data_IF_880238258089
#
_entry.id   IF_880238258089
#
_cell.length_a   1.000
_cell.length_b   1.000
_cell.length_c   1.000
_cell.angle_alpha   90.00
_cell.angle_beta   90.00
_cell.angle_gamma   90.00
#
_symmetry.space_group_name_H-M   'P 1'
#
loop_
_entity.id
_entity.type
_entity.pdbx_description
1 polymer ?
#
# COMPACT_ATOMS: atom_id res chain seq x y z
N UNK A 1 -9.85 -8.12 -20.63
CA UNK A 1 -8.78 -7.54 -20.69
C UNK A 1 -8.27 -6.27 -21.31
N UNK A 2 -8.86 -6.23 -22.75
CA UNK A 2 -8.62 -4.68 -23.32
C UNK A 2 -9.65 -3.53 -23.02
N UNK A 3 -11.06 -4.16 -23.18
CA UNK A 3 -12.00 -3.36 -23.20
C UNK A 3 -12.62 -2.17 -22.34
N UNK A 4 -12.39 -2.37 -20.88
CA UNK A 4 -12.74 -1.70 -19.56
C UNK A 4 -11.73 -1.40 -18.43
N UNK A 5 -10.18 -1.40 -19.03
CA UNK A 5 -9.40 -1.23 -18.15
C UNK A 5 -9.48 -1.29 -16.57
N UNK A 6 -9.23 -2.41 -16.17
CA UNK A 6 -9.12 -3.09 -14.60
C UNK A 6 -10.19 -2.54 -13.72
N UNK A 7 -11.47 -2.76 -14.36
CA UNK A 7 -12.68 -2.64 -13.31
C UNK A 7 -12.57 -2.97 -11.64
N UNK A 8 -11.74 -2.39 -10.80
CA UNK A 8 -11.31 -3.24 -9.51
C UNK A 8 -9.64 -3.50 -8.98
N UNK A 9 -8.68 -3.12 -9.71
CA UNK A 9 -7.74 -3.70 -9.95
C UNK A 9 -6.69 -3.64 -8.79
N UNK A 10 -7.04 -4.65 -7.73
CA UNK A 10 -6.48 -5.32 -6.36
C UNK A 10 -6.57 -6.33 -6.45
N UNK A 11 -5.52 -7.15 -6.25
CA UNK A 11 -5.11 -9.16 -5.78
C UNK A 11 -4.28 -9.03 -4.69
N UNK A 12 -4.47 -9.99 -4.19
CA UNK A 12 -4.04 -10.39 -3.27
C UNK A 12 -3.65 -11.85 -3.91
N UNK A 13 -2.35 -12.31 -3.75
CA UNK A 13 -2.05 -13.85 -4.14
C UNK A 13 -1.52 -14.34 -3.19
N UNK A 14 -1.98 -15.38 -2.37
CA UNK A 14 -1.60 -15.88 -1.74
C UNK A 14 -0.63 -16.89 -1.88
N UNK A 15 0.76 -17.09 -1.28
CA UNK A 15 1.51 -18.71 -1.37
C UNK A 15 2.22 -18.09 -2.64
N UNK A 16 2.18 -16.86 -3.62
CA UNK A 16 3.27 -16.79 -4.19
C UNK A 16 3.43 -15.38 -4.68
N UNK A 17 5.06 -15.37 -5.31
CA UNK A 17 6.00 -16.25 -5.39
C UNK A 17 6.74 -17.28 -4.28
N UNK A 18 7.27 -18.22 -4.42
CA UNK A 18 7.67 -19.42 -3.56
C UNK A 18 9.46 -19.52 -3.58
N UNK A 19 9.67 -19.18 -5.25
CA UNK A 19 10.92 -19.32 -5.48
C UNK A 19 11.27 -18.51 -6.77
N UNK A 20 12.50 -18.76 -6.72
CA UNK A 20 13.22 -17.30 -7.91
C UNK A 20 12.61 -17.72 -9.39
N UNK A 21 12.24 -18.79 -9.77
CA UNK A 21 11.77 -19.69 -10.66
C UNK A 21 10.43 -18.63 -10.66
N UNK A 22 9.72 -18.68 -10.06
CA UNK A 22 8.17 -18.00 -9.95
C UNK A 22 8.47 -16.71 -10.24
N UNK A 23 9.24 -16.17 -9.35
CA UNK A 23 9.58 -14.64 -9.73
C UNK A 23 9.60 -13.93 -11.02
N UNK A 24 10.65 -14.85 -11.63
CA UNK A 24 11.09 -14.66 -12.74
C UNK A 24 9.99 -14.94 -14.07
N UNK A 25 9.15 -16.02 -13.70
CA UNK A 25 8.03 -16.34 -14.65
C UNK A 25 7.02 -15.13 -14.81
N UNK A 26 6.61 -14.48 -13.13
CA UNK A 26 5.50 -13.55 -13.04
C UNK A 26 5.97 -12.58 -13.72
N UNK A 27 7.52 -12.21 -13.71
CA UNK A 27 8.22 -10.55 -14.62
C UNK A 27 7.97 -10.89 -16.27
N UNK A 28 7.77 -12.03 -16.70
CA UNK A 28 7.99 -12.54 -18.00
C UNK A 28 6.34 -12.52 -18.63
N UNK A 29 5.26 -13.21 -18.22
CA UNK A 29 4.07 -12.87 -18.21
C UNK A 29 3.31 -11.69 -17.51
N UNK A 30 3.36 -11.29 -16.23
CA UNK A 30 2.13 -10.11 -16.11
C UNK A 30 3.51 -9.45 -15.62
N UNK A 31 4.41 -8.97 -15.53
CA UNK A 31 5.90 -8.05 -14.89
C UNK A 31 5.28 -6.77 -15.48
N UNK A 32 5.11 -6.30 -16.79
CA UNK A 32 4.83 -5.29 -17.85
C UNK A 32 3.23 -4.96 -17.52
N UNK A 33 2.12 -6.12 -17.18
CA UNK A 33 1.01 -5.48 -17.23
C UNK A 33 0.41 -4.93 -15.42
N UNK A 34 0.97 -5.39 -14.73
CA UNK A 34 0.71 -5.20 -13.25
C UNK A 34 2.06 -4.78 -12.04
N UNK A 35 1.57 -3.95 -11.61
CA UNK A 35 2.43 -3.35 -10.70
C UNK A 35 2.35 -3.69 -8.97
N UNK A 36 3.24 -4.45 -8.85
CA UNK A 36 3.37 -5.14 -7.39
C UNK A 36 3.90 -3.89 -6.41
N UNK A 37 2.49 -3.69 -5.49
CA UNK A 37 2.57 -2.72 -4.67
C UNK A 37 3.45 -2.94 -3.31
N UNK A 38 3.17 -3.97 -2.68
CA UNK A 38 3.96 -4.69 -1.91
C UNK A 38 3.96 -6.19 -1.35
N UNK A 39 4.92 -6.90 -0.53
CA UNK A 39 4.54 -8.11 -0.10
C UNK A 39 4.52 -8.03 1.28
N UNK A 40 3.57 -8.89 1.91
CA UNK A 40 3.48 -8.92 2.95
C UNK A 40 3.87 -10.21 3.44
N UNK A 41 4.67 -10.32 4.34
CA UNK A 41 5.21 -11.60 5.15
C UNK A 41 5.03 -11.88 6.29
N UNK A 42 4.37 -12.96 6.93
CA UNK A 42 3.94 -13.55 8.39
C UNK A 42 5.25 -14.01 8.88
N UNK A 43 6.02 -13.44 9.60
CA UNK A 43 6.82 -13.82 10.00
C UNK A 43 6.59 -14.80 11.10
N UNK A 44 7.28 -15.88 11.92
CA UNK A 44 6.39 -16.26 12.85
C UNK A 44 7.49 -18.19 12.91
N UNK A 45 8.40 -17.74 14.38
CA UNK A 45 9.05 -19.42 14.42
C UNK A 45 8.99 -20.63 14.32
N UNK A 46 9.93 -21.28 13.80
CA UNK A 46 9.61 -22.96 13.43
C UNK A 46 8.67 -23.74 14.05
N UNK A 47 8.94 -23.06 15.30
CA UNK A 47 8.49 -23.98 16.41
C UNK A 47 6.97 -24.03 16.58
N UNK A 48 6.42 -22.58 16.39
CA UNK A 48 5.37 -22.40 16.17
C UNK A 48 4.53 -22.62 15.47
N UNK A 49 5.11 -22.62 14.16
CA UNK A 49 4.40 -23.11 12.44
C UNK A 49 3.98 -24.58 12.99
N UNK A 50 5.10 -25.26 13.17
CA UNK A 50 5.45 -26.80 13.56
C UNK A 50 3.89 -27.15 14.42
N UNK A 51 4.05 -26.24 15.45
CA UNK A 51 2.53 -27.12 16.68
C UNK A 51 1.36 -26.33 16.05
N UNK A 52 1.28 -25.43 15.41
CA UNK A 52 0.07 -24.88 14.65
C UNK A 52 -0.79 -25.99 13.56
N UNK A 53 0.24 -26.39 12.49
CA UNK A 53 0.14 -27.51 11.53
C UNK A 53 -0.30 -28.84 12.21
N UNK A 54 0.37 -29.58 12.95
CA UNK A 54 0.08 -30.45 14.17
C UNK A 54 -1.10 -30.91 14.57
N UNK A 55 -1.68 -29.45 15.15
CA UNK A 55 -2.81 -28.98 15.71
C UNK A 55 -3.98 -28.68 15.02
N UNK A 56 -3.92 -28.37 13.72
CA UNK A 56 -4.26 -28.33 12.16
C UNK A 56 -4.38 -29.32 11.41
N UNK A 57 -3.24 -30.51 11.55
CA UNK A 57 -3.91 -32.01 11.29
C UNK A 57 -4.74 -32.99 11.88
N UNK A 58 -4.98 -32.62 13.39
CA UNK A 58 -5.90 -33.31 14.23
C UNK A 58 -7.37 -32.87 14.09
N UNK A 59 -7.22 -32.13 13.47
CA UNK A 59 -8.54 -31.79 13.40
C UNK A 59 -9.56 -31.41 11.85
N UNK A 60 -8.59 -31.70 10.70
CA UNK A 60 -9.11 -31.20 9.20
C UNK A 60 -9.28 -32.40 8.88
N UNK A 61 -8.63 -33.37 9.20
CA UNK A 61 -8.85 -35.09 8.49
C UNK A 61 -7.45 -35.19 7.86
N UNK A 62 -6.83 -34.33 7.67
CA UNK A 62 -5.45 -34.90 6.64
C UNK A 62 -4.52 -35.58 7.27
N UNK A 63 -4.41 -36.54 6.66
CA UNK A 63 -3.91 -37.77 7.27
C UNK A 63 -2.23 -37.82 6.83
N UNK A 64 -1.76 -36.34 5.97
CA UNK A 64 -0.44 -36.62 5.10
C UNK A 64 0.39 -35.72 6.33
N UNK A 65 -0.70 -34.65 6.72
CA UNK A 65 0.67 -34.18 8.03
C UNK A 65 1.13 -34.90 9.15
N UNK A 66 2.51 -35.38 8.62
CA UNK A 66 3.26 -36.02 9.62
C UNK A 66 4.60 -35.39 9.89
N UNK A 67 5.22 -35.87 10.83
CA UNK A 67 6.11 -34.36 11.44
C UNK A 67 7.12 -34.42 10.70
N UNK A 68 7.26 -35.07 9.36
CA UNK A 68 8.19 -35.58 8.38
C UNK A 68 8.21 -34.26 7.21
N UNK A 69 6.24 -34.41 6.96
CA UNK A 69 6.28 -33.67 5.30
C UNK A 69 6.24 -32.29 6.43
N UNK A 70 5.98 -31.40 7.28
CA UNK A 70 5.82 -30.44 8.22
C UNK A 70 7.38 -29.92 7.67
N UNK A 71 8.49 -30.70 8.42
CA UNK A 71 9.80 -30.41 8.20
C UNK A 71 10.19 -30.13 6.82
N UNK A 72 9.89 -30.94 5.75
CA UNK A 72 9.86 -30.94 4.37
C UNK A 72 9.80 -29.94 4.11
N UNK A 73 8.45 -29.37 4.25
CA UNK A 73 7.74 -27.95 4.08
C UNK A 73 8.36 -26.91 4.45
N UNK A 74 9.04 -27.13 6.05
CA UNK A 74 10.14 -25.70 6.29
C UNK A 74 11.76 -25.53 5.72
N UNK A 75 11.97 -26.75 5.16
CA UNK A 75 13.16 -27.03 4.13
C UNK A 75 13.17 -26.37 3.05
N UNK A 76 12.01 -26.55 2.60
CA UNK A 76 11.87 -25.85 1.15
C UNK A 76 11.29 -24.46 1.05
N UNK A 77 10.32 -24.33 2.26
CA UNK A 77 10.94 -22.61 2.46
C UNK A 77 11.73 -22.11 2.98
N UNK A 78 12.53 -22.54 3.39
CA UNK A 78 14.09 -22.08 3.86
C UNK A 78 14.73 -21.46 2.91
N UNK A 79 15.11 -22.74 1.55
CA UNK A 79 15.89 -22.85 0.90
C UNK A 79 15.23 -22.12 -0.40
N UNK A 80 13.99 -22.07 -0.68
CA UNK A 80 13.41 -21.17 -1.59
C UNK A 80 12.59 -20.35 -1.63
N UNK A 81 12.07 -20.10 -0.57
CA UNK A 81 11.52 -18.87 -0.54
C UNK A 81 11.89 -17.71 0.44
N UNK A 82 12.50 -17.88 0.97
CA UNK A 82 13.45 -16.97 2.03
C UNK A 82 14.38 -16.28 1.39
N UNK A 83 14.96 -16.68 0.38
CA UNK A 83 15.84 -15.67 -0.72
C UNK A 83 14.51 -14.51 -1.44
N UNK A 84 14.02 -15.17 -2.15
CA UNK A 84 12.78 -14.52 -2.63
C UNK A 84 12.21 -13.31 -1.67
N UNK A 85 11.85 -13.59 -0.42
CA UNK A 85 11.74 -12.73 1.27
C UNK A 85 12.67 -11.70 0.93
N UNK A 86 14.09 -11.90 1.24
CA UNK A 86 14.66 -11.31 1.38
C UNK A 86 15.00 -10.18 -0.04
N UNK A 87 14.88 -10.65 -1.27
CA UNK A 87 15.17 -10.12 -2.28
C UNK A 87 13.68 -8.80 -2.14
N UNK A 88 12.72 -9.11 -1.93
CA UNK A 88 11.47 -7.85 -1.57
C UNK A 88 11.77 -6.99 -0.73
N UNK A 89 12.71 -7.36 0.88
CA UNK A 89 12.86 -6.71 1.45
C UNK A 89 14.36 -5.59 0.88
N UNK A 90 15.46 -6.04 0.18
CA UNK A 90 16.53 -5.19 -0.42
C UNK A 90 15.26 -4.48 -1.47
N UNK A 91 14.26 -4.71 -2.09
CA UNK A 91 13.65 -3.85 -2.90
C UNK A 91 12.65 -2.77 -2.08
N UNK A 92 12.67 -2.47 -0.93
CA UNK A 92 11.91 -2.11 0.03
C UNK A 92 10.13 -2.24 -0.28
N UNK A 93 10.13 -3.31 -0.57
CA UNK A 93 8.39 -3.92 -0.91
C UNK A 93 8.05 -4.81 0.71
N UNK A 94 9.17 -5.20 0.79
CA UNK A 94 8.56 -6.75 1.94
C UNK A 94 7.69 -5.14 3.24
N UNK A 95 6.91 -6.02 3.99
CA UNK A 95 6.28 -5.66 5.02
C UNK A 95 6.08 -7.06 6.27
N UNK A 96 6.93 -7.25 6.84
CA UNK A 96 7.34 -8.10 7.92
C UNK A 96 5.56 -7.88 8.99
N UNK A 97 4.99 -9.02 9.81
CA UNK A 97 4.26 -9.18 10.27
C UNK A 97 4.38 -10.29 11.23
N UNK A 98 4.99 -9.69 12.65
CA UNK A 98 4.73 -11.09 13.74
C UNK A 98 3.35 -12.02 13.39
N UNK A 99 3.55 -12.96 13.41
CA UNK A 99 1.93 -14.25 13.42
C UNK A 99 2.49 -15.09 14.13
N UNK A 100 3.60 -14.76 15.03
CA UNK A 100 3.46 -15.77 16.59
C UNK A 100 2.42 -15.15 17.85
N UNK A 101 2.02 -14.16 17.29
CA UNK A 101 0.98 -13.61 18.40
C UNK A 101 -0.38 -14.08 18.23
N UNK A 102 -1.31 -13.27 18.70
CA UNK A 102 -3.13 -13.87 18.20
C UNK A 102 -3.18 -12.97 17.08
N UNK A 103 -4.57 -13.83 16.50
CA UNK A 103 -5.09 -13.60 15.30
C UNK A 103 -5.51 -12.21 15.61
N UNK A 104 -5.75 -11.18 16.35
CA UNK A 104 -6.59 -10.08 16.63
C UNK A 104 -5.72 -9.13 16.68
N UNK A 105 -4.63 -9.37 17.53
CA UNK A 105 -3.19 -8.32 17.89
C UNK A 105 -2.37 -8.57 15.81
N UNK A 106 -2.16 -9.64 15.31
CA UNK A 106 -1.73 -9.74 13.99
C UNK A 106 -2.54 -8.94 12.88
N UNK A 107 -4.24 -9.00 12.92
CA UNK A 107 -5.12 -8.58 12.14
C UNK A 107 -4.80 -6.75 12.25
N UNK A 108 -4.58 -6.58 13.64
CA UNK A 108 -4.26 -5.34 14.19
C UNK A 108 -3.25 -4.56 13.60
N UNK A 109 -2.41 -5.32 13.36
CA UNK A 109 -0.74 -5.04 12.37
C UNK A 109 -1.25 -4.74 11.30
N UNK A 110 -2.41 -6.03 10.25
CA UNK A 110 -2.31 -5.93 8.82
C UNK A 110 -3.05 -4.71 8.61
N UNK A 111 -4.14 -4.37 9.22
CA UNK A 111 -5.24 -3.03 9.03
C UNK A 111 -3.87 -1.84 9.22
N UNK A 112 -2.75 -1.66 9.73
CA UNK A 112 -1.86 -0.38 9.62
C UNK A 112 -1.30 -0.56 7.98
N UNK A 113 -0.93 -1.75 7.11
CA UNK A 113 -0.57 -1.69 5.89
C UNK A 113 -0.76 -0.83 4.82
N UNK A 114 -2.70 -1.34 4.95
CA UNK A 114 -3.69 -0.51 4.45
C UNK A 114 -3.83 0.53 4.66
N UNK A 115 -3.65 1.81 4.09
CA UNK A 115 -4.15 3.46 4.19
C UNK A 115 -4.34 4.14 2.53
N UNK A 116 -4.51 5.25 2.33
CA UNK A 116 -4.60 6.10 1.25
C UNK A 116 -3.32 5.67 0.41
N UNK A 117 -3.61 5.41 -0.63
CA UNK A 117 -2.78 5.24 -2.01
C UNK A 117 -2.39 6.78 -2.72
N UNK A 118 -1.33 7.70 -2.31
CA UNK A 118 -1.18 8.55 -2.62
C UNK A 118 -0.02 8.49 -4.23
N UNK A 119 0.08 9.47 -4.73
CA UNK A 119 0.49 9.82 -6.35
C UNK A 119 0.92 11.13 -6.47
N UNK A 120 1.73 11.69 -6.31
CA UNK A 120 2.64 13.10 -6.99
C UNK A 120 2.34 13.32 -8.13
N UNK A 121 1.76 14.31 -8.58
CA UNK A 121 1.81 14.35 -10.14
C UNK A 121 2.69 15.87 -9.60
N UNK A 122 4.29 15.97 -10.53
CA UNK A 122 4.97 16.90 -10.80
C UNK A 122 5.23 17.56 -12.11
N UNK A 123 5.64 18.88 -12.61
CA UNK A 123 6.60 19.27 -13.41
C UNK A 123 6.25 20.69 -13.68
N UNK A 124 6.72 21.18 -14.85
CA UNK A 124 6.35 22.64 -14.96
C UNK A 124 5.04 22.97 -15.48
N UNK A 125 5.20 24.26 -15.22
CA UNK A 125 4.32 25.10 -15.17
C UNK A 125 3.68 24.66 -17.09
N UNK A 126 1.78 24.65 -17.68
CA UNK A 126 1.58 24.66 -19.00
C UNK A 126 1.86 23.24 -19.28
N UNK A 127 2.45 22.03 -18.32
CA UNK A 127 2.70 21.05 -18.84
C UNK A 127 1.19 20.37 -19.10
N UNK A 128 0.21 20.78 -18.74
CA UNK A 128 -1.05 19.59 -18.34
C UNK A 128 -1.31 18.74 -17.52
N UNK A 129 -0.38 19.01 -16.19
CA UNK A 129 -0.87 18.39 -15.20
C UNK A 129 -2.59 18.62 -14.66
N UNK A 130 -2.93 19.34 -14.79
CA UNK A 130 -4.89 19.46 -14.34
C UNK A 130 -5.69 18.78 -15.17
N UNK A 131 -5.32 18.84 -16.44
CA UNK A 131 -5.99 17.96 -17.55
C UNK A 131 -5.75 16.61 -17.30
N UNK A 132 -4.63 15.70 -16.64
CA UNK A 132 -4.19 14.33 -16.82
C UNK A 132 -4.28 14.19 -15.59
N UNK A 133 -4.43 14.66 -14.27
CA UNK A 133 -4.85 14.81 -13.03
C UNK A 133 -6.41 13.96 -12.98
N UNK A 134 -7.42 14.82 -14.06
CA UNK A 134 -8.70 15.19 -14.03
C UNK A 134 -8.71 13.46 -14.59
N UNK A 135 -8.62 13.45 -16.18
CA UNK A 135 -8.25 11.80 -16.36
C UNK A 135 -8.05 10.72 -15.96
N UNK A 136 -7.11 10.59 -14.79
CA UNK A 136 -6.83 9.71 -13.92
C UNK A 136 -7.76 9.48 -13.14
N UNK A 137 -8.29 10.43 -12.71
CA UNK A 137 -9.19 10.43 -11.53
C UNK A 137 -10.29 9.73 -11.75
N UNK A 138 -10.52 10.05 -13.10
CA UNK A 138 -12.01 9.62 -13.61
C UNK A 138 -12.10 8.25 -14.12
N UNK A 139 -10.79 7.74 -14.61
CA UNK A 139 -10.65 6.71 -15.42
C UNK A 139 -10.04 5.79 -14.13
N UNK A 140 -9.23 6.10 -12.91
CA UNK A 140 -8.76 5.23 -11.98
C UNK A 140 -9.08 5.12 -10.68
N UNK A 141 -10.32 5.87 -10.26
CA UNK A 141 -11.04 6.07 -9.36
C UNK A 141 -10.41 6.81 -8.20
N UNK A 142 -9.39 7.82 -8.42
CA UNK A 142 -8.17 8.59 -7.53
C UNK A 142 -9.07 9.58 -7.23
N UNK A 143 -9.27 10.33 -6.18
CA UNK A 143 -9.28 11.42 -6.09
C UNK A 143 -8.41 12.45 -5.67
N UNK A 144 -8.70 13.37 -6.87
CA UNK A 144 -7.51 14.89 -7.34
C UNK A 144 -7.46 15.83 -6.07
N UNK A 145 -6.53 16.35 -5.90
CA UNK A 145 -5.85 17.16 -5.00
C UNK A 145 -5.16 18.47 -5.42
N UNK A 146 -5.98 19.35 -5.80
CA UNK A 146 -4.78 20.57 -6.17
C UNK A 146 -4.82 21.70 -5.44
N UNK A 147 -3.05 21.40 -4.63
CA UNK A 147 -2.90 22.74 -3.79
C UNK A 147 -2.92 23.99 -3.82
N UNK A 148 -2.80 24.31 -5.33
CA UNK A 148 -2.87 26.15 -6.18
C UNK A 148 -4.58 26.24 -5.58
N UNK A 149 -5.44 24.96 -5.91
CA UNK A 149 -7.49 25.06 -5.33
C UNK A 149 -7.19 25.60 -4.23
N UNK A 150 -6.89 24.68 -3.45
CA UNK A 150 -7.16 24.48 -1.91
C UNK A 150 -6.41 26.15 -1.27
N UNK A 151 -5.42 26.07 -2.05
CA UNK A 151 -4.55 27.83 -1.48
C UNK A 151 -5.77 28.84 -1.61
N UNK A 152 -5.80 28.93 -2.71
CA UNK A 152 -7.11 29.86 -3.08
C UNK A 152 -8.17 30.14 -2.66
N UNK A 153 -8.66 28.53 -2.71
CA UNK A 153 -10.17 28.71 -1.54
C UNK A 153 -9.55 28.90 -0.07
N UNK A 154 -8.84 28.72 0.42
CA UNK A 154 -7.82 28.75 1.93
C UNK A 154 -8.53 30.54 2.12
N UNK A 155 -7.77 31.03 0.86
CA UNK A 155 -7.79 32.91 0.66
C UNK A 155 -9.05 33.46 0.91
N UNK A 156 -9.92 32.56 0.50
CA UNK A 156 -11.48 33.36 0.48
C UNK A 156 -12.38 33.00 1.67
N UNK A 157 -11.60 32.35 2.56
CA UNK A 157 -12.20 31.95 4.13
C UNK A 157 -12.48 33.08 4.70
N UNK A 158 -13.43 33.61 5.52
CA UNK A 158 -13.23 34.61 6.13
C UNK A 158 -12.66 34.08 7.31
N UNK A 159 -12.12 34.95 7.82
CA UNK A 159 -11.17 35.10 9.40
C UNK A 159 -9.88 33.69 9.56
N UNK A 160 -10.00 33.35 8.49
CA UNK A 160 -8.84 32.38 8.32
C UNK A 160 -7.15 33.24 8.37
N UNK A 161 -6.49 32.68 9.44
CA UNK A 161 -4.88 32.78 9.70
C UNK A 161 -4.25 32.46 8.66
N UNK A 162 -4.15 30.84 8.37
CA UNK A 162 -3.66 30.79 6.66
C UNK A 162 -4.06 31.50 5.70
N UNK A 163 -5.09 32.31 5.48
CA UNK A 163 -5.17 33.36 4.40
C UNK A 163 -4.21 33.99 5.11
N UNK A 164 -3.89 35.04 6.05
CA UNK A 164 -3.56 36.07 5.39
C UNK A 164 -1.88 35.47 5.63
N UNK A 165 -1.20 34.13 6.67
CA UNK A 165 -0.22 34.00 5.76
C UNK A 165 -0.14 33.68 3.99
N UNK A 166 -1.00 33.21 3.74
CA UNK A 166 -0.49 32.97 2.55
C UNK A 166 -0.59 34.04 1.62
N UNK A 167 -1.34 35.42 1.32
CA UNK A 167 -0.98 36.56 1.54
C UNK A 167 0.69 37.49 1.60
N UNK A 168 0.53 37.27 2.79
CA UNK A 168 2.41 37.73 3.24
C UNK A 168 2.85 36.97 2.05
N UNK A 169 3.03 35.48 1.75
CA UNK A 169 3.66 34.81 1.20
C UNK A 169 3.84 35.36 -0.36
N UNK A 170 2.77 35.62 -0.91
CA UNK A 170 2.80 36.23 -2.29
C UNK A 170 3.02 37.46 -2.52
N UNK A 171 2.85 38.32 -1.63
CA UNK A 171 3.72 39.47 -1.84
C UNK A 171 5.17 39.65 -1.70
N UNK A 172 5.40 38.84 -0.85
CA UNK A 172 7.25 38.57 -0.65
C UNK A 172 7.53 37.77 -1.89
N UNK A 173 6.88 37.06 -2.51
CA UNK A 173 7.43 36.07 -3.69
C UNK A 173 8.12 34.97 -3.01
N UNK A 174 7.35 34.71 -1.87
CA UNK A 174 8.01 33.19 -1.51
C UNK A 174 6.78 32.43 -1.40
N UNK A 175 7.53 30.83 -1.20
CA UNK A 175 6.92 29.68 -1.32
C UNK A 175 5.76 29.69 0.40
N UNK A 176 4.03 29.48 0.25
CA UNK A 176 3.60 29.27 1.90
C UNK A 176 3.97 28.16 2.59
N UNK A 177 4.49 28.22 3.47
CA UNK A 177 5.26 26.98 4.28
C UNK A 177 4.68 25.42 3.83
N UNK A 178 5.15 24.43 4.18
CA UNK A 178 4.51 23.19 3.84
C UNK A 178 4.01 22.93 5.07
N UNK A 179 3.76 23.20 6.36
CA UNK A 179 3.13 22.76 7.04
C UNK A 179 1.69 22.79 6.76
N UNK A 180 1.49 24.32 6.53
CA UNK A 180 0.10 25.31 6.19
C UNK A 180 -0.83 24.55 4.62
N UNK A 181 0.60 24.06 4.21
CA UNK A 181 -0.22 23.54 2.91
C UNK A 181 -0.81 22.23 3.31
N UNK A 182 0.21 21.07 3.34
CA UNK A 182 -0.39 20.00 4.29
C UNK A 182 -1.20 19.56 5.24
N UNK A 183 -1.37 21.00 6.11
CA UNK A 183 -2.83 20.91 6.63
C UNK A 183 -4.50 20.90 5.84
N UNK A 184 -4.10 21.89 4.97
CA UNK A 184 -5.11 22.13 3.74
C UNK A 184 -5.28 20.46 3.18
N UNK A 185 -4.36 19.81 2.79
CA UNK A 185 -4.32 19.09 2.01
C UNK A 185 -4.98 17.68 3.01
N UNK A 186 -4.56 17.53 4.07
CA UNK A 186 -5.35 16.56 5.50
C UNK A 186 -6.49 17.09 5.93
N UNK A 187 -6.95 18.11 5.82
CA UNK A 187 -8.55 18.53 5.54
C UNK A 187 -9.29 18.27 4.58
N UNK A 188 -9.11 18.09 3.50
CA UNK A 188 -9.51 17.72 2.26
C UNK A 188 -9.37 16.07 1.95
N UNK A 189 -8.51 15.76 2.05
CA UNK A 189 -8.64 14.00 2.59
C UNK A 189 -9.34 13.40 3.64
N UNK A 190 -9.79 14.42 4.37
CA UNK A 190 -10.25 14.00 5.50
C UNK A 190 -12.01 14.20 5.43
N UNK A 191 -12.52 15.27 4.67
CA UNK A 191 -13.67 15.39 3.96
C UNK A 191 -14.12 14.50 2.95
N UNK A 192 -13.12 13.86 2.25
CA UNK A 192 -13.19 13.08 1.54
C UNK A 192 -12.91 11.01 2.18
N UNK A 193 -12.96 11.08 3.05
CA UNK A 193 -13.23 9.75 3.77
C UNK A 193 -12.35 9.31 4.88
N UNK A 194 -11.12 10.47 4.53
CA UNK A 194 -9.65 9.91 5.28
C UNK A 194 -10.09 10.42 7.01
N UNK A 195 -10.52 9.23 7.68
CA UNK A 195 -10.01 9.15 9.34
C UNK A 195 -9.01 8.42 9.68
N UNK A 196 -8.04 8.86 10.74
CA UNK A 196 -7.48 8.23 11.85
C UNK A 196 -6.30 7.71 11.04
N UNK A 197 -6.21 7.94 10.18
CA UNK A 197 -4.92 7.09 9.53
C UNK A 197 -5.60 6.30 7.83
N UNK A 198 -7.07 5.94 8.48
CA UNK A 198 -8.04 5.20 7.22
C UNK A 198 -9.04 5.48 6.33
N UNK A 199 -8.91 5.15 5.07
CA UNK A 199 -10.32 5.42 4.61
C UNK A 199 -11.49 4.90 5.16
N UNK A 200 -12.70 5.69 4.96
CA UNK A 200 -13.99 4.96 5.91
C UNK A 200 -14.83 4.98 4.61
N UNK A 201 -14.96 5.39 3.56
CA UNK A 201 -15.80 5.51 2.99
C UNK A 201 -16.19 3.93 2.01
#
# INVERSE_FOLDING_TARGET
MEERGWEGGKYLIDGFPRSFDNWKAWNEVIGQMATVKQVIFFDCSEDVMEKRLLEYGKTSGRIDDNQESIRKRLEVFRSESLPVVHRFEADGLLRRIDAGRSVGEVWADVKKLFGPSVIFVLGGPGVGKRTQCARISETFGYHHISTDALLREERQRPGSETARLIEACEHEGQTVPAEAVLRLVQRAMEERGWEGGKYVL
#
